data_IF_773566430759
#
_entry.id   IF_773566430759
#
_cell.length_a   1.000
_cell.length_b   1.000
_cell.length_c   1.000
_cell.angle_alpha   90.00
_cell.angle_beta   90.00
_cell.angle_gamma   90.00
#
_symmetry.space_group_name_H-M   'P 1'
#
loop_
_entity.id
_entity.type
_entity.pdbx_description
1 polymer ?
#
# COMPACT_ATOMS: atom_id res chain seq x y z
N UNK A 1 -22.68 -16.14 1.11
CA UNK A 1 -22.04 -16.05 1.52
C UNK A 1 -20.53 -15.77 -0.12
N UNK A 2 -19.92 -14.89 0.43
CA UNK A 2 -18.75 -14.44 -0.46
C UNK A 2 -17.18 -15.43 0.14
N UNK A 3 -16.19 -15.47 -0.79
CA UNK A 3 -14.96 -16.14 -0.26
C UNK A 3 -14.44 -14.82 -0.09
N UNK A 4 -14.41 -13.43 -0.78
CA UNK A 4 -13.34 -12.58 -1.24
C UNK A 4 -13.99 -11.26 -0.39
N UNK A 5 -13.57 -10.02 0.02
CA UNK A 5 -14.52 -9.15 0.78
C UNK A 5 -13.26 -7.73 0.48
N UNK A 6 -13.41 -7.03 0.00
CA UNK A 6 -12.91 -5.59 -0.50
C UNK A 6 -13.22 -4.43 -0.04
N UNK A 7 -13.14 -4.18 1.44
CA UNK A 7 -13.61 -3.00 2.23
C UNK A 7 -13.07 -1.64 2.18
N UNK A 8 -12.94 -1.10 1.61
CA UNK A 8 -12.19 0.80 1.13
C UNK A 8 -12.79 1.23 2.31
N UNK A 9 -11.66 2.58 3.14
CA UNK A 9 -11.56 3.47 3.58
C UNK A 9 -11.91 4.59 2.85
N UNK A 10 -12.91 5.52 2.62
CA UNK A 10 -13.52 6.99 1.54
C UNK A 10 -12.33 7.63 2.07
N UNK A 11 -11.22 8.19 1.13
CA UNK A 11 -10.52 9.11 1.11
C UNK A 11 -10.99 9.98 -0.07
N UNK A 12 -10.73 11.35 0.61
CA UNK A 12 -11.47 12.15 -0.60
C UNK A 12 -10.64 12.96 -0.75
N UNK A 13 -10.02 12.81 -1.84
CA UNK A 13 -9.20 13.74 -2.75
C UNK A 13 -9.61 15.14 -3.20
N UNK A 14 -8.72 15.52 -3.37
CA UNK A 14 -9.51 17.02 -3.28
C UNK A 14 -9.85 17.35 -4.77
N UNK A 15 -9.15 17.31 -5.91
CA UNK A 15 -9.21 17.35 -7.30
C UNK A 15 -10.18 16.68 -7.87
N UNK A 16 -11.44 16.12 -6.98
CA UNK A 16 -12.41 15.22 -7.27
C UNK A 16 -13.76 15.65 -7.43
N UNK A 17 -15.19 15.41 -7.25
CA UNK A 17 -15.87 15.92 -7.19
C UNK A 17 -16.17 16.48 -5.56
N UNK A 18 -16.22 15.06 -4.73
CA UNK A 18 -16.28 14.81 -3.29
C UNK A 18 -15.25 16.17 -2.63
N UNK A 19 -13.79 15.99 -3.47
CA UNK A 19 -12.69 17.20 -2.85
C UNK A 19 -13.64 18.67 -3.09
N UNK A 20 -13.93 19.24 -4.10
CA UNK A 20 -14.41 20.42 -4.52
C UNK A 20 -16.02 20.43 -3.37
N UNK A 21 -16.81 19.62 -2.88
CA UNK A 21 -17.39 19.86 -1.73
C UNK A 21 -16.93 20.04 -0.86
N UNK A 22 -16.71 19.14 -0.64
CA UNK A 22 -15.88 19.25 0.77
C UNK A 22 -14.85 21.01 1.11
N UNK A 23 -14.49 20.86 0.44
CA UNK A 23 -13.93 22.64 0.07
C UNK A 23 -14.48 23.97 0.01
N UNK A 24 -16.03 23.52 0.00
CA UNK A 24 -17.28 24.41 -0.13
C UNK A 24 -18.51 24.18 1.27
N UNK A 25 -17.66 23.35 2.20
CA UNK A 25 -18.79 23.02 3.04
C UNK A 25 -19.71 21.96 3.01
N UNK A 26 -20.43 21.58 1.17
CA UNK A 26 -21.40 21.43 1.33
C UNK A 26 -20.99 19.61 1.76
N UNK A 27 -19.53 18.90 1.69
CA UNK A 27 -19.82 17.67 2.03
C UNK A 27 -18.99 17.92 3.29
N UNK A 28 -19.21 17.19 4.36
CA UNK A 28 -18.43 17.21 6.06
C UNK A 28 -17.78 15.70 6.07
N UNK A 29 -16.44 15.51 6.03
CA UNK A 29 -15.71 14.27 6.03
C UNK A 29 -16.02 13.31 7.45
N UNK A 30 -16.14 11.99 7.28
CA UNK A 30 -16.10 11.75 8.67
C UNK A 30 -14.97 12.00 9.57
N UNK A 31 -15.53 12.30 11.33
CA UNK A 31 -14.47 12.80 12.03
C UNK A 31 -13.41 11.10 12.08
N UNK A 32 -11.83 11.46 12.28
CA UNK A 32 -10.70 10.27 12.76
C UNK A 32 -11.40 9.09 13.45
N UNK A 33 -11.62 9.74 14.65
CA UNK A 33 -12.41 8.66 15.64
C UNK A 33 -13.73 7.99 15.12
N UNK A 34 -14.24 8.26 14.31
CA UNK A 34 -15.37 7.72 14.07
C UNK A 34 -15.13 6.98 12.46
N UNK A 35 -13.82 7.17 11.85
CA UNK A 35 -13.08 6.49 11.00
C UNK A 35 -12.69 5.02 11.23
N UNK A 36 -12.04 5.62 12.47
CA UNK A 36 -11.07 4.60 13.53
C UNK A 36 -12.28 3.70 13.71
N UNK A 37 -13.20 4.00 14.46
CA UNK A 37 -14.05 3.02 14.79
C UNK A 37 -14.89 2.11 13.84
N UNK A 38 -15.33 2.75 12.81
CA UNK A 38 -15.80 1.90 11.49
C UNK A 38 -14.90 0.90 10.83
N UNK A 39 -13.69 1.13 10.99
CA UNK A 39 -12.36 0.45 10.39
C UNK A 39 -12.72 -0.84 11.00
N UNK A 40 -12.77 -0.71 12.55
CA UNK A 40 -12.40 -1.78 13.73
C UNK A 40 -13.53 -2.37 13.50
N UNK A 41 -14.75 -1.44 13.35
CA UNK A 41 -15.76 -2.55 13.41
C UNK A 41 -15.96 -3.61 12.00
N UNK A 42 -15.59 -3.09 10.88
CA UNK A 42 -15.73 -4.12 9.28
C UNK A 42 -14.60 -4.68 10.23
N UNK A 43 -13.39 -4.67 10.81
CA UNK A 43 -12.24 -5.60 10.97
C UNK A 43 -12.86 -7.04 11.89
N UNK A 44 -13.38 -6.57 13.08
CA UNK A 44 -13.83 -7.37 14.08
C UNK A 44 -15.01 -7.98 13.08
N UNK A 45 -15.56 -7.64 12.77
CA UNK A 45 -17.15 -8.03 12.11
C UNK A 45 -16.49 -9.27 11.09
N UNK A 46 -15.36 -8.84 9.99
CA UNK A 46 -15.35 -9.97 9.05
C UNK A 46 -14.40 -11.12 9.78
N UNK A 47 -13.64 -10.72 10.71
CA UNK A 47 -12.68 -11.84 11.46
C UNK A 47 -13.65 -12.64 12.16
N UNK A 48 -14.27 -12.46 13.23
CA UNK A 48 -15.18 -13.27 14.06
C UNK A 48 -15.83 -14.27 13.27
N UNK A 49 -16.30 -13.99 11.85
CA UNK A 49 -16.97 -14.97 11.30
C UNK A 49 -16.21 -15.54 10.14
N UNK A 50 -14.98 -15.52 10.26
CA UNK A 50 -13.72 -16.39 10.12
C UNK A 50 -12.97 -15.82 8.58
N UNK A 51 -13.44 -14.30 8.28
CA UNK A 51 -12.25 -13.96 6.87
C UNK A 51 -10.96 -13.78 7.75
N UNK A 52 -9.93 -13.95 6.95
CA UNK A 52 -8.51 -13.67 6.87
C UNK A 52 -8.95 -11.73 6.73
N UNK A 53 -8.30 -10.66 7.56
CA UNK A 53 -7.97 -9.33 7.04
C UNK A 53 -6.18 -9.71 6.97
N UNK A 54 -6.06 -9.92 5.72
CA UNK A 54 -4.55 -10.30 5.03
C UNK A 54 -3.90 -9.07 4.30
N UNK A 55 -4.43 -8.16 3.80
CA UNK A 55 -3.71 -6.70 3.77
C UNK A 55 -5.27 -5.53 3.87
N UNK A 56 -4.10 -4.55 4.08
CA UNK A 56 -5.05 -3.07 4.68
C UNK A 56 -6.58 -3.00 3.96
N UNK A 57 -7.10 -3.42 3.17
CA UNK A 57 -8.27 -3.20 2.67
C UNK A 57 -8.97 -4.49 2.15
N UNK A 58 -8.63 -6.09 2.10
CA UNK A 58 -9.14 -6.78 1.99
C UNK A 58 -8.99 -8.23 2.76
N UNK A 59 -10.28 -8.93 2.70
CA UNK A 59 -10.56 -9.89 3.65
C UNK A 59 -10.26 -10.92 2.88
N UNK A 60 -10.21 -12.20 2.85
CA UNK A 60 -10.51 -13.41 2.35
C UNK A 60 -10.98 -14.52 3.31
N UNK A 61 -11.33 -15.90 2.56
CA UNK A 61 -11.57 -16.94 3.32
C UNK A 61 -10.27 -18.13 3.14
N UNK A 62 -10.09 -18.56 4.13
CA UNK A 62 -8.49 -19.22 4.00
C UNK A 62 -8.44 -19.75 2.58
N UNK A 63 -7.44 -19.75 2.22
CA UNK A 63 -6.50 -20.13 0.31
C UNK A 63 -7.42 -19.16 -0.45
N UNK A 64 -8.43 -17.94 0.00
CA UNK A 64 -8.90 -17.20 -1.18
C UNK A 64 -8.73 -16.02 -1.42
N UNK A 65 -7.31 -15.73 -0.95
CA UNK A 65 -6.60 -14.24 -1.06
C UNK A 65 -7.16 -13.66 -2.79
N UNK A 66 -6.95 -12.19 -2.99
CA UNK A 66 -6.51 -12.30 -4.27
C UNK A 66 -5.17 -12.27 -4.48
N UNK A 67 -5.13 -12.98 -5.91
CA UNK A 67 -3.66 -13.32 -6.78
C UNK A 67 -3.08 -11.99 -7.62
N UNK A 68 -4.20 -11.36 -8.03
CA UNK A 68 -4.20 -10.12 -8.59
C UNK A 68 -3.66 -9.26 -7.55
N UNK A 69 -4.59 -8.48 -6.43
CA UNK A 69 -4.08 -7.73 -5.05
C UNK A 69 -2.41 -8.11 -4.36
N UNK A 70 -2.98 -9.71 -4.26
CA UNK A 70 -1.41 -10.31 -3.44
C UNK A 70 0.10 -9.58 -4.78
N UNK A 71 -0.36 -9.93 -5.71
CA UNK A 71 1.27 -9.80 -6.74
C UNK A 71 1.87 -8.33 -6.64
N UNK A 72 0.99 -7.01 -6.52
CA UNK A 72 1.18 -5.84 -5.94
C UNK A 72 2.05 -5.45 -5.22
N UNK A 73 1.21 -6.25 -3.98
CA UNK A 73 2.10 -6.11 -2.52
C UNK A 73 3.02 -7.34 -2.65
N UNK A 74 3.20 -7.88 -3.54
CA UNK A 74 4.95 -8.87 -3.61
C UNK A 74 5.57 -8.49 -4.86
N UNK A 75 5.58 -6.58 -5.07
CA UNK A 75 6.45 -6.39 -5.93
C UNK A 75 6.74 -7.04 -7.23
N UNK A 76 6.10 -8.21 -7.59
CA UNK A 76 5.78 -9.13 -8.69
C UNK A 76 5.57 -8.37 -10.26
N UNK A 77 6.38 -7.96 -10.97
CA UNK A 77 6.22 -7.64 -12.57
C UNK A 77 4.60 -7.51 -13.10
N UNK A 78 3.76 -6.51 -13.72
CA UNK A 78 2.57 -6.47 -14.05
C UNK A 78 2.76 -5.69 -15.33
N UNK A 79 1.78 -5.69 -16.40
CA UNK A 79 1.50 -4.75 -17.55
C UNK A 79 0.20 -4.47 -17.34
N UNK A 80 0.00 -2.99 -17.42
CA UNK A 80 -1.02 -2.07 -17.44
C UNK A 80 -1.71 -1.97 -19.00
N UNK A 81 -2.87 -2.15 -18.99
CA UNK A 81 -3.08 -2.06 -20.54
C UNK A 81 -4.24 -0.84 -20.20
N UNK A 82 -3.95 0.29 -21.39
CA UNK A 82 -5.10 1.47 -21.36
C UNK A 82 -4.31 2.86 -20.51
N UNK A 83 -5.17 4.29 -21.05
CA UNK A 83 -4.69 5.15 -20.65
C UNK A 83 -4.65 5.35 -18.82
N UNK A 84 -3.42 6.22 -18.55
CA UNK A 84 -3.45 6.27 -16.94
C UNK A 84 -3.02 4.84 -16.28
N UNK A 85 -2.80 3.88 -17.24
CA UNK A 85 -2.16 2.30 -16.85
C UNK A 85 -1.02 2.64 -16.29
N UNK A 86 -0.82 1.74 -15.27
CA UNK A 86 0.71 1.80 -14.61
C UNK A 86 1.22 0.28 -14.92
N UNK A 87 2.45 -0.04 -15.29
CA UNK A 87 3.47 -1.23 -15.85
C UNK A 87 4.44 -1.32 -14.54
N UNK A 88 4.93 -2.25 -14.31
CA UNK A 88 6.29 -2.21 -13.55
C UNK A 88 7.11 -3.75 -13.85
N UNK A 89 8.42 -3.43 -14.31
CA UNK A 89 8.95 -4.93 -14.75
C UNK A 89 10.02 -5.48 -13.48
N UNK A 90 10.24 -4.57 -12.71
CA UNK A 90 10.86 -5.14 -11.84
C UNK A 90 12.09 -4.17 -11.42
N UNK A 91 12.21 -2.92 -12.43
CA UNK A 91 13.37 -1.71 -12.24
C UNK A 91 12.28 -1.00 -12.65
N UNK A 92 11.58 -1.06 -13.64
CA UNK A 92 10.94 0.46 -13.99
C UNK A 92 9.64 0.36 -14.05
N UNK A 93 9.06 1.71 -13.55
CA UNK A 93 7.77 1.82 -13.80
C UNK A 93 6.97 2.60 -15.08
N UNK A 94 5.97 2.39 -15.61
CA UNK A 94 5.92 2.76 -16.85
C UNK A 94 4.41 2.96 -16.64
N UNK A 95 4.21 3.90 -17.40
CA UNK A 95 2.73 4.75 -17.19
C UNK A 95 1.90 5.24 -18.63
N UNK A 96 1.30 4.83 -18.89
CA UNK A 96 0.40 5.35 -20.22
C UNK A 96 0.05 6.95 -19.67
N UNK A 97 -0.23 7.48 -20.52
CA UNK A 97 -0.63 8.69 -20.57
C UNK A 97 -2.13 9.11 -20.26
N UNK A 98 -3.16 9.90 -19.36
CA UNK A 98 -4.35 10.26 -18.55
C UNK A 98 -5.52 10.30 -19.97
N UNK A 99 -4.70 10.69 -20.61
CA UNK A 99 -6.00 11.30 -21.81
C UNK A 99 -6.18 10.26 -22.90
N UNK A 100 -7.33 9.69 -22.97
CA UNK A 100 -7.81 8.77 -24.20
C UNK A 100 -7.36 9.13 -25.28
N UNK A 101 -7.62 10.81 -25.73
CA UNK A 101 -7.18 11.07 -27.08
C UNK A 101 -5.98 11.03 -27.04
N UNK A 102 -4.61 11.33 -26.71
CA UNK A 102 -3.50 11.12 -26.52
C UNK A 102 -3.12 9.47 -26.75
N UNK A 103 -3.85 8.99 -26.14
CA UNK A 103 -3.28 7.44 -25.63
C UNK A 103 -3.79 6.80 -27.37
N UNK A 104 -4.87 7.19 -27.27
CA UNK A 104 -5.27 6.25 -28.60
C UNK A 104 -4.13 7.13 -29.87
N UNK A 105 -4.09 8.23 -30.04
CA UNK A 105 -2.70 8.75 -30.89
C UNK A 105 -1.75 8.26 -31.33
N UNK A 106 -1.07 7.91 -29.83
CA UNK A 106 -0.04 7.34 -29.34
C UNK A 106 0.60 5.91 -29.17
N UNK A 107 -0.58 5.35 -29.19
CA UNK A 107 -0.28 3.84 -28.72
C UNK A 107 0.09 2.81 -29.79
N UNK A 108 0.32 2.83 -31.10
CA UNK A 108 0.22 2.34 -32.45
C UNK A 108 2.01 2.11 -32.74
N UNK A 109 2.16 3.42 -31.52
CA UNK A 109 3.63 4.24 -32.26
C UNK A 109 5.24 4.00 -30.57
N UNK A 110 3.90 3.82 -29.43
CA UNK A 110 4.84 3.94 -28.39
C UNK A 110 4.97 5.38 -27.43
N UNK A 111 4.45 6.24 -28.29
CA UNK A 111 4.46 7.58 -28.05
C UNK A 111 3.98 8.11 -26.33
N UNK A 112 2.79 7.31 -26.23
CA UNK A 112 2.19 7.64 -25.31
C UNK A 112 2.38 7.18 -23.81
N UNK A 113 3.69 6.87 -23.61
CA UNK A 113 4.78 6.12 -22.11
C UNK A 113 5.21 7.02 -21.60
N UNK A 114 5.46 7.46 -20.66
CA UNK A 114 6.09 7.62 -19.41
C UNK A 114 6.99 6.82 -18.63
N UNK A 115 8.34 6.62 -18.43
CA UNK A 115 8.93 5.78 -17.64
C UNK A 115 9.84 6.57 -16.22
N UNK A 116 9.63 5.59 -15.45
CA UNK A 116 10.45 6.01 -14.02
C UNK A 116 11.41 4.71 -13.82
N UNK A 117 12.91 5.34 -13.45
CA UNK A 117 13.76 4.02 -13.25
C UNK A 117 14.04 4.35 -11.26
N UNK A 118 13.57 3.44 -10.85
CA UNK A 118 13.53 3.21 -9.29
C UNK A 118 14.99 2.90 -9.05
N UNK A 119 15.07 3.86 -8.27
CA UNK A 119 16.67 3.55 -7.63
C UNK A 119 16.45 2.72 -6.09
N UNK A 120 17.42 2.08 -5.85
CA UNK A 120 17.76 1.46 -4.58
C UNK A 120 16.83 1.97 -3.68
N UNK A 121 16.80 3.20 -3.09
CA UNK A 121 16.07 4.27 -2.41
C UNK A 121 14.90 3.97 -2.25
N UNK A 122 14.31 3.86 -3.43
CA UNK A 122 12.36 3.74 -3.95
C UNK A 122 12.55 2.65 -3.46
N UNK A 123 13.08 1.59 -4.12
CA UNK A 123 12.21 0.04 -4.05
C UNK A 123 12.19 0.15 -3.39
N UNK A 124 13.57 -0.25 -1.52
CA UNK A 124 13.10 0.20 -0.30
C UNK A 124 11.87 0.46 -0.05
N UNK A 125 12.02 1.88 -0.10
CA UNK A 125 10.67 2.58 0.72
C UNK A 125 9.66 1.95 0.26
N UNK A 126 9.63 1.13 -1.18
CA UNK A 126 8.35 0.71 -1.86
C UNK A 126 8.06 -0.43 -1.12
N UNK A 127 9.43 -1.58 -0.63
CA UNK A 127 9.53 -2.40 -0.24
C UNK A 127 8.95 -2.89 1.89
N UNK A 128 9.38 -1.81 2.06
CA UNK A 128 8.58 -1.23 3.37
C UNK A 128 6.88 -0.69 3.56
N UNK A 129 6.57 0.00 2.67
CA UNK A 129 5.51 0.63 1.91
C UNK A 129 4.53 -0.70 1.94
N UNK A 130 4.89 -1.52 1.09
CA UNK A 130 3.56 -2.82 0.96
C UNK A 130 3.73 -3.85 1.60
N UNK A 131 4.85 -4.09 2.15
CA UNK A 131 4.96 -5.20 3.42
C UNK A 131 4.34 -4.80 4.87
N UNK A 132 4.12 -3.49 4.91
CA UNK A 132 3.97 -2.63 6.31
C UNK A 132 1.76 -2.87 5.96
N UNK A 133 1.86 -2.66 4.59
CA UNK A 133 -0.26 -2.60 4.67
C UNK A 133 -0.54 -4.66 4.44
N UNK A 134 0.78 -5.47 4.65
CA UNK A 134 0.01 -6.70 4.65
C UNK A 134 0.34 -7.42 5.48
N UNK A 135 -0.08 -8.35 6.49
CA UNK A 135 -0.55 -9.36 7.43
C UNK A 135 1.12 -9.64 7.75
N UNK A 136 1.68 -9.75 6.96
CA UNK A 136 3.14 -10.77 6.70
C UNK A 136 3.86 -9.70 7.58
N UNK A 137 3.86 -8.41 7.09
CA UNK A 137 4.82 -7.65 7.64
C UNK A 137 6.25 -8.08 6.81
N UNK A 138 7.25 -6.78 7.51
CA UNK A 138 8.13 -6.81 6.33
C UNK A 138 9.57 -8.09 7.12
N UNK A 139 10.30 -8.33 6.55
CA UNK A 139 11.01 -9.72 6.47
C UNK A 139 12.54 -9.25 6.63
N UNK A 140 13.02 -9.49 7.81
CA UNK A 140 14.39 -8.68 8.20
C UNK A 140 15.73 -9.07 7.39
N UNK A 141 15.68 -10.63 7.00
CA UNK A 141 16.38 -10.86 6.43
C UNK A 141 16.44 -10.97 4.73
N UNK A 142 15.53 -11.01 4.15
CA UNK A 142 14.99 -10.89 2.95
C UNK A 142 15.17 -9.13 2.70
N UNK A 143 15.24 -8.33 3.70
CA UNK A 143 15.35 -6.69 3.53
C UNK A 143 16.93 -6.52 3.40
N UNK A 144 17.53 -7.18 4.58
CA UNK A 144 19.23 -7.15 4.91
C UNK A 144 19.59 -7.80 3.63
N UNK A 145 19.24 -9.10 2.95
CA UNK A 145 19.38 -9.71 1.01
C UNK A 145 19.46 -8.83 0.27
N UNK A 146 18.29 -8.13 0.43
CA UNK A 146 18.23 -7.26 -1.01
C UNK A 146 18.60 -5.83 -0.92
N UNK A 147 18.96 -5.43 0.40
CA UNK A 147 19.57 -3.94 0.16
C UNK A 147 20.52 -3.36 1.72
N UNK A 148 21.04 -4.94 2.20
CA UNK A 148 21.96 -4.62 2.55
C UNK A 148 22.06 -4.29 4.10
N UNK A 149 22.95 -4.73 4.95
CA UNK A 149 22.73 -4.80 6.07
C UNK A 149 22.51 -3.26 7.19
N UNK A 150 23.42 -2.49 6.60
CA UNK A 150 22.94 -1.49 7.49
C UNK A 150 21.52 -0.74 6.67
N UNK A 151 20.43 -0.80 5.72
CA UNK A 151 19.44 -0.55 5.78
C UNK A 151 17.98 -1.57 6.72
N UNK A 152 18.78 -2.80 7.18
CA UNK A 152 18.27 -3.90 7.91
C UNK A 152 18.00 -3.08 9.31
N UNK A 153 19.60 -2.87 9.48
CA UNK A 153 20.01 -2.39 10.95
C UNK A 153 18.76 -0.73 10.95
N UNK A 154 19.27 0.22 9.99
CA UNK A 154 18.30 1.51 10.08
C UNK A 154 16.89 0.96 10.40
N UNK A 155 16.18 0.58 9.41
CA UNK A 155 15.08 -0.06 9.49
C UNK A 155 14.20 -0.47 11.37
N UNK A 156 15.24 -1.28 11.66
CA UNK A 156 14.79 -1.80 12.79
C UNK A 156 14.67 -0.51 14.33
N UNK A 157 16.10 0.37 13.81
CA UNK A 157 16.38 1.24 14.56
C UNK A 157 14.96 2.37 14.73
N UNK A 158 14.16 2.57 13.32
CA UNK A 158 13.24 3.22 13.32
C UNK A 158 11.95 2.74 13.90
N UNK A 159 11.85 1.22 13.54
CA UNK A 159 10.69 0.83 14.28
C UNK A 159 10.44 0.47 15.53
N UNK A 160 11.99 0.80 16.02
CA UNK A 160 11.47 0.45 17.61
C UNK A 160 10.85 1.12 18.40
N UNK A 161 10.39 2.52 18.60
CA UNK A 161 9.25 3.10 18.51
C UNK A 161 8.09 2.83 18.41
N UNK A 162 7.61 2.37 17.68
CA UNK A 162 6.52 1.80 17.41
C UNK A 162 6.49 0.47 17.60
N UNK A 163 7.56 -0.70 17.59
CA UNK A 163 7.28 -1.79 18.46
C UNK A 163 6.85 -1.38 19.80
N UNK A 164 7.69 -1.01 20.68
CA UNK A 164 7.52 -0.43 22.03
C UNK A 164 5.96 0.17 22.70
N UNK A 165 5.30 0.87 21.38
CA UNK A 165 3.89 1.32 21.48
C UNK A 165 2.76 0.72 21.66
N UNK A 166 3.48 -0.26 20.56
CA UNK A 166 2.33 -1.57 20.00
C UNK A 166 1.59 -1.39 19.08
N UNK A 167 1.96 -0.53 17.83
CA UNK A 167 1.83 0.03 16.32
C UNK A 167 1.96 -1.12 15.72
N UNK A 168 3.60 -1.78 15.88
CA UNK A 168 4.17 -2.57 15.12
C UNK A 168 4.21 -3.85 16.04
N UNK A 169 4.40 -5.04 15.71
CA UNK A 169 5.07 -6.47 16.53
C UNK A 169 5.96 -7.14 15.65
N UNK A 170 7.05 -7.26 16.46
CA UNK A 170 8.48 -8.07 16.02
C UNK A 170 8.18 -9.30 16.12
N UNK A 171 7.84 -10.36 15.42
CA UNK A 171 8.17 -12.07 15.82
C UNK A 171 8.96 -12.49 14.90
N UNK A 172 10.34 -12.79 15.59
CA UNK A 172 11.16 -13.47 15.07
C UNK A 172 12.24 -12.69 14.23
N UNK A 173 11.67 -13.01 12.67
CA UNK A 173 12.45 -12.01 12.12
C UNK A 173 11.38 -11.34 11.24
N UNK A 174 10.71 -11.08 11.16
CA UNK A 174 9.41 -10.25 11.09
C UNK A 174 8.81 -9.25 11.75
N UNK A 175 8.34 -8.15 10.75
CA UNK A 175 8.01 -7.00 11.59
C UNK A 175 6.57 -6.51 11.12
N UNK A 176 5.97 -6.43 11.89
CA UNK A 176 4.45 -5.85 11.13
C UNK A 176 3.81 -5.49 11.77
N UNK A 177 2.76 -4.47 11.50
CA UNK A 177 1.25 -3.26 11.85
C UNK A 177 0.59 -4.40 12.27
N UNK A 178 0.14 -4.43 13.51
CA UNK A 178 -1.16 -4.50 13.65
C UNK A 178 -2.26 -4.27 12.93
N UNK A 179 -3.29 -4.97 12.17
CA UNK A 179 -4.19 -5.00 11.02
C UNK A 179 -5.27 -3.51 11.35
N UNK A 180 -5.72 -3.50 13.28
CA UNK A 180 -6.31 -2.53 13.81
C UNK A 180 -5.67 -1.17 13.70
N UNK A 181 -4.37 -0.90 13.67
CA UNK A 181 -3.91 0.10 13.47
C UNK A 181 -3.09 0.74 11.85
N UNK A 182 -3.56 -0.15 10.78
CA UNK A 182 -3.80 0.06 9.14
C UNK A 182 -4.53 0.95 9.18
N UNK A 183 -5.04 1.44 9.29
CA UNK A 183 -5.60 3.18 8.93
C UNK A 183 -4.66 4.57 9.44
N UNK A 184 -3.59 3.76 10.09
CA UNK A 184 -2.70 5.13 10.16
C UNK A 184 -1.46 4.55 9.69
N UNK A 185 -1.26 3.82 8.81
CA UNK A 185 -0.05 3.11 8.24
C UNK A 185 0.72 4.25 7.35
N UNK A 186 0.04 4.82 6.54
CA UNK A 186 0.33 5.91 5.71
C UNK A 186 1.79 6.68 6.62
N UNK A 187 1.32 7.18 7.69
CA UNK A 187 2.20 7.78 8.71
C UNK A 187 3.44 7.21 9.67
N UNK A 188 2.89 5.85 10.04
CA UNK A 188 3.92 5.31 10.50
C UNK A 188 4.67 5.12 9.58
N UNK A 189 4.51 4.43 7.93
CA UNK A 189 5.72 3.92 6.99
C UNK A 189 6.14 5.48 6.58
N UNK A 190 6.07 6.44 6.69
CA UNK A 190 6.39 7.33 6.04
C UNK A 190 7.45 7.82 7.00
N UNK A 191 7.85 7.57 8.10
CA UNK A 191 8.73 7.62 8.92
C UNK A 191 10.04 6.63 9.38
N UNK A 192 9.52 5.52 8.37
CA UNK A 192 10.70 4.30 8.13
C UNK A 192 10.86 4.32 6.96
N UNK A 193 10.90 4.97 6.40
CA UNK A 193 11.62 5.68 4.70
C UNK A 193 12.84 6.60 4.76
N UNK A 194 13.65 5.87 4.10
CA UNK A 194 14.95 7.00 3.79
C UNK A 194 14.99 7.69 2.82
N UNK A 195 15.35 8.65 3.33
CA UNK A 195 15.67 10.13 2.12
C UNK A 195 16.29 9.81 0.99
N UNK A 196 16.11 9.87 0.03
CA UNK A 196 16.91 10.16 -1.26
C UNK A 196 17.71 11.04 -1.31
N UNK A 197 19.40 10.27 -1.05
CA UNK A 197 20.28 10.94 -1.03
C UNK A 197 20.12 12.16 -2.46
N UNK A 198 20.14 13.38 -2.87
CA UNK A 198 19.94 13.95 -4.01
C UNK A 198 21.41 14.12 -4.37
#
# INVERSE_FOLDING_TARGET
DVEHVSAYHLTIEPNTRFGRMAARGELVPVPDEESERQYNQVHTTLTEVGYDHYEISNFAREDRRSRHNSSYWQSQPYLGIGPAAHSFDGENRVWAVASVAEYLAGVDRGECYEMEHLTATDRYNETIMTSLRCREGVNIGALEKNFGRARAEYFMAEAERFIASGVLVCDGNRVAMCPERWLVSDSVIAELFVESEN
#
